data_IF_766764498903
#
_entry.id   IF_766764498903
#
_cell.length_a   1.000
_cell.length_b   1.000
_cell.length_c   1.000
_cell.angle_alpha   90.00
_cell.angle_beta   90.00
_cell.angle_gamma   90.00
#
_symmetry.space_group_name_H-M   'P 1'
#
loop_
_entity.id
_entity.type
_entity.pdbx_description
1 polymer ?
#
# COMPACT_ATOMS: atom_id res chain seq x y z
N UNK A 1 6.39 23.54 -19.30
CA UNK A 1 5.63 22.63 -18.30
C UNK A 1 4.43 22.61 -18.78
N UNK A 2 3.81 21.56 -19.13
CA UNK A 2 1.98 21.58 -19.94
C UNK A 2 1.25 21.11 -18.49
N UNK A 3 0.18 21.96 -19.09
CA UNK A 3 -0.98 21.50 -18.06
C UNK A 3 -1.53 20.35 -17.05
N UNK A 4 -0.51 19.33 -17.87
CA UNK A 4 -1.02 17.76 -17.48
C UNK A 4 0.08 17.65 -15.96
N UNK A 5 1.04 18.15 -16.15
CA UNK A 5 2.37 18.28 -15.62
C UNK A 5 2.00 19.29 -13.68
N UNK A 6 1.24 20.46 -14.66
CA UNK A 6 1.25 21.71 -13.72
C UNK A 6 0.16 20.71 -12.60
N UNK A 7 -0.73 19.98 -13.31
CA UNK A 7 -2.10 19.18 -12.10
C UNK A 7 -1.59 18.23 -11.28
N UNK A 8 -1.02 17.55 -12.15
CA UNK A 8 -0.23 16.62 -11.07
C UNK A 8 1.26 17.15 -10.03
N UNK A 9 1.45 18.37 -10.16
CA UNK A 9 2.39 18.72 -9.40
C UNK A 9 1.33 19.29 -7.94
N UNK A 10 0.10 19.82 -8.51
CA UNK A 10 -0.86 20.53 -7.74
C UNK A 10 -1.15 19.64 -6.72
N UNK A 11 -1.15 18.25 -7.43
CA UNK A 11 -2.20 17.09 -6.56
C UNK A 11 -1.13 16.55 -5.28
N UNK A 12 0.40 16.82 -5.62
CA UNK A 12 1.45 16.69 -4.43
C UNK A 12 1.55 17.72 -3.33
N UNK A 13 0.51 18.70 -3.54
CA UNK A 13 0.43 19.95 -2.64
C UNK A 13 -0.66 19.72 -1.41
N UNK A 14 -1.27 18.23 -1.77
CA UNK A 14 -1.89 17.92 -0.46
C UNK A 14 -1.26 17.34 0.59
N UNK A 15 -1.09 17.94 2.10
CA UNK A 15 0.06 17.59 2.44
C UNK A 15 -0.81 16.36 3.76
N UNK A 16 -2.08 15.98 3.61
CA UNK A 16 -2.82 14.74 3.82
C UNK A 16 -1.96 13.43 3.50
N UNK A 17 -1.64 13.09 4.63
CA UNK A 17 -1.03 11.85 4.38
C UNK A 17 -1.86 10.52 4.75
N UNK A 18 -3.07 10.16 4.62
CA UNK A 18 -3.90 9.13 5.08
C UNK A 18 -2.94 7.63 5.53
N UNK A 19 -3.27 7.22 6.36
CA UNK A 19 -2.86 5.74 6.88
C UNK A 19 -3.72 4.55 5.87
N UNK A 20 -3.16 4.29 5.43
CA UNK A 20 -4.04 2.97 4.72
C UNK A 20 -3.57 1.78 4.94
N UNK A 21 -4.61 1.03 5.28
CA UNK A 21 -4.74 -0.46 6.47
C UNK A 21 -4.85 -1.82 5.27
N UNK A 22 -5.27 -1.57 4.17
CA UNK A 22 -5.38 -2.57 3.17
C UNK A 22 -5.10 -3.36 3.11
N UNK A 23 -3.23 -3.41 2.60
CA UNK A 23 -2.30 -4.34 2.68
C UNK A 23 -2.13 -4.88 3.58
N UNK A 24 -2.51 -4.07 5.46
CA UNK A 24 -1.74 -4.89 6.51
C UNK A 24 -2.90 -6.64 6.84
N UNK A 25 -4.61 -5.38 6.17
CA UNK A 25 -5.46 -6.52 6.60
C UNK A 25 -5.61 -7.70 5.29
N UNK A 26 -5.11 -7.55 4.81
CA UNK A 26 -4.69 -8.69 3.80
C UNK A 26 -3.30 -9.42 4.10
N UNK A 27 -2.62 -9.17 4.34
CA UNK A 27 -1.53 -9.64 4.66
C UNK A 27 -1.64 -10.64 6.27
N UNK A 28 -2.29 -9.43 7.19
CA UNK A 28 -2.57 -10.54 8.46
C UNK A 28 -3.51 -11.82 8.23
N UNK A 29 -4.87 -11.79 7.24
CA UNK A 29 -5.65 -12.79 6.56
C UNK A 29 -4.69 -13.55 6.32
N UNK A 30 -3.22 -13.34 5.09
CA UNK A 30 -2.90 -14.62 4.93
C UNK A 30 -2.04 -15.06 5.58
N UNK A 31 -1.51 -14.65 6.71
CA UNK A 31 -0.57 -14.86 7.80
C UNK A 31 -1.19 -16.03 8.40
N UNK A 32 -2.61 -15.75 9.10
CA UNK A 32 -3.28 -16.69 9.88
C UNK A 32 -3.24 -17.94 8.92
N UNK A 33 -3.87 -17.76 7.72
CA UNK A 33 -4.13 -19.13 7.19
C UNK A 33 -2.60 -20.12 6.28
N UNK A 34 -2.05 -19.04 6.64
CA UNK A 34 -0.66 -19.61 6.24
C UNK A 34 0.38 -20.48 7.62
N UNK A 35 -0.50 -20.33 8.44
CA UNK A 35 -0.10 -20.86 9.88
C UNK A 35 0.89 -22.12 9.66
N UNK A 36 2.26 -22.63 10.21
CA UNK A 36 2.64 -23.63 9.95
C UNK A 36 3.40 -24.05 9.11
N UNK A 37 3.60 -23.18 7.92
CA UNK A 37 4.63 -23.16 6.91
C UNK A 37 5.81 -22.31 7.07
N UNK A 38 6.70 -22.71 6.28
CA UNK A 38 7.94 -21.84 6.44
C UNK A 38 7.63 -20.42 5.98
N UNK A 39 8.78 -19.66 6.85
CA UNK A 39 8.32 -17.75 7.10
C UNK A 39 8.45 -17.00 5.15
N UNK A 40 9.82 -17.83 4.27
CA UNK A 40 9.89 -17.55 3.40
C UNK A 40 8.66 -18.04 2.23
N UNK A 41 8.08 -18.74 2.65
CA UNK A 41 6.54 -19.02 1.67
C UNK A 41 5.39 -18.27 2.24
N UNK A 42 5.15 -18.08 3.13
CA UNK A 42 4.02 -17.24 4.41
C UNK A 42 4.67 -15.54 3.44
N UNK A 43 5.63 -15.15 3.21
CA UNK A 43 5.70 -14.00 2.59
C UNK A 43 5.61 -14.04 0.84
N UNK A 44 5.95 -14.99 0.46
CA UNK A 44 5.57 -14.97 -0.70
C UNK A 44 4.14 -15.07 -1.49
N UNK A 45 3.44 -15.78 0.10
CA UNK A 45 1.48 -15.84 -0.21
C UNK A 45 1.42 -14.69 0.61
N UNK A 46 1.65 -13.63 1.19
CA UNK A 46 1.18 -12.27 1.56
C UNK A 46 1.68 -11.35 0.25
N UNK A 47 2.50 -11.60 -0.37
CA UNK A 47 2.70 -10.46 -1.47
C UNK A 47 1.78 -11.07 -2.84
N UNK A 48 1.64 -11.89 -2.83
CA UNK A 48 1.25 -12.32 -3.92
C UNK A 48 -0.66 -12.19 -3.91
N UNK A 49 -1.54 -12.18 -2.61
CA UNK A 49 -2.54 -12.07 -1.87
C UNK A 49 -2.65 -10.43 -2.34
N UNK A 50 -1.99 -9.50 -1.57
CA UNK A 50 -1.70 -8.50 -1.87
C UNK A 50 -1.65 -8.03 -2.98
N UNK A 51 -1.19 -8.15 -3.90
CA UNK A 51 -1.21 -7.96 -5.48
C UNK A 51 -2.55 -8.37 -6.53
N UNK A 52 -3.15 -9.27 -5.50
CA UNK A 52 -4.60 -9.89 -6.15
C UNK A 52 -5.54 -9.03 -5.45
N UNK A 53 -5.42 -8.71 -4.76
CA UNK A 53 -6.75 -7.79 -3.94
C UNK A 53 -6.52 -6.71 -3.44
N UNK A 54 -5.30 -5.84 -3.53
CA UNK A 54 -5.16 -4.20 -3.22
C UNK A 54 -5.71 -3.71 -4.19
N UNK A 55 -6.90 -2.28 -3.41
CA UNK A 55 -7.66 -1.37 -4.47
C UNK A 55 -6.57 -1.08 -5.26
N UNK A 56 -7.48 -0.75 -6.84
CA UNK A 56 -6.63 -0.28 -7.69
C UNK A 56 -7.46 1.24 -8.08
N UNK A 57 -6.77 1.96 -8.17
CA UNK A 57 -6.93 3.46 -8.77
C UNK A 57 -6.19 4.02 -10.06
N UNK A 58 -6.39 4.62 -10.89
CA UNK A 58 -5.91 5.46 -11.50
C UNK A 58 -6.32 7.09 -11.17
N UNK A 59 -5.43 7.84 -10.65
CA UNK A 59 -5.14 9.32 -10.73
C UNK A 59 -5.52 9.91 -12.09
N UNK A 60 -6.17 10.90 -11.93
CA UNK A 60 -7.00 12.12 -13.03
C UNK A 60 -5.37 12.51 -13.34
N UNK A 61 -5.39 12.52 -14.84
CA UNK A 61 -3.91 13.11 -15.47
C UNK A 61 -2.67 12.16 -15.74
N UNK A 62 -2.74 11.16 -14.89
CA UNK A 62 -1.82 9.90 -14.77
C UNK A 62 -1.65 9.62 -16.10
N UNK A 63 -0.52 9.51 -16.85
CA UNK A 63 0.07 8.50 -17.47
C UNK A 63 0.35 7.22 -17.86
N UNK A 64 1.72 7.58 -16.33
CA UNK A 64 2.14 6.32 -15.52
C UNK A 64 1.08 6.03 -14.65
N UNK A 65 0.86 4.75 -14.22
CA UNK A 65 -0.15 4.48 -13.20
C UNK A 65 0.66 3.63 -12.27
N UNK A 66 -0.50 3.07 -11.31
CA UNK A 66 0.10 2.25 -10.46
C UNK A 66 0.32 3.32 -8.80
N UNK A 67 -0.30 2.83 -8.29
CA UNK A 67 -0.15 2.89 -6.81
C UNK A 67 -0.26 1.99 -5.78
N UNK A 68 1.04 2.05 -4.72
CA UNK A 68 1.20 1.51 -3.94
C UNK A 68 0.30 0.75 -2.63
N UNK A 69 -0.45 2.62 -2.64
CA UNK A 69 -1.50 2.21 -1.67
C UNK A 69 -3.13 2.26 -1.88
N UNK A 70 -3.60 2.28 -0.84
CA UNK A 70 -5.19 2.46 -1.23
C UNK A 70 -5.63 3.91 -1.86
N UNK A 71 -4.93 4.34 -1.64
CA UNK A 71 -5.37 5.95 -1.83
C UNK A 71 -4.31 7.03 -2.31
N UNK A 72 -4.36 7.78 -2.55
CA UNK A 72 -3.83 8.89 -3.25
C UNK A 72 -2.79 9.54 -1.65
N UNK A 73 -1.64 9.41 -2.35
CA UNK A 73 -0.52 10.14 -0.91
C UNK A 73 -0.70 9.16 0.61
N UNK A 74 -1.48 7.99 0.33
CA UNK A 74 -1.56 6.97 1.11
C UNK A 74 -0.15 6.48 2.02
N UNK A 75 -0.17 6.20 3.32
CA UNK A 75 1.04 5.56 3.51
C UNK A 75 0.56 4.11 3.95
N UNK A 76 1.14 2.94 3.65
CA UNK A 76 0.73 1.63 4.05
C UNK A 76 1.30 1.29 5.38
N UNK A 77 0.63 0.18 5.99
CA UNK A 77 1.21 -0.08 6.57
C UNK A 77 1.98 -1.98 6.45
N UNK A 78 2.75 -2.25 6.67
CA UNK A 78 3.53 -3.45 6.75
C UNK A 78 2.94 -4.35 7.67
N UNK A 79 2.66 -5.85 7.96
CA UNK A 79 2.91 -6.68 9.61
C UNK A 79 4.46 -6.22 10.12
N UNK A 80 5.20 -6.48 9.21
CA UNK A 80 6.74 -5.97 9.95
C UNK A 80 6.72 -4.99 10.59
N UNK A 81 6.19 -3.92 10.28
CA UNK A 81 6.42 -2.67 11.22
C UNK A 81 5.93 -2.67 12.98
N UNK A 82 5.27 -3.70 13.03
CA UNK A 82 4.63 -4.17 14.82
C UNK A 82 6.12 -4.25 15.82
N UNK A 83 7.59 -4.42 15.32
CA UNK A 83 8.73 -4.23 15.45
C UNK A 83 9.31 -2.95 16.36
N UNK A 84 8.23 -2.17 15.98
CA UNK A 84 8.50 -0.81 16.95
C UNK A 84 8.25 -1.08 18.29
N UNK A 85 8.28 -0.43 19.20
CA UNK A 85 8.18 0.04 20.50
C UNK A 85 7.06 1.25 20.49
N UNK A 86 6.04 1.06 21.51
CA UNK A 86 4.89 2.23 21.61
C UNK A 86 5.42 3.81 21.83
N UNK A 87 6.29 3.54 22.22
CA UNK A 87 7.48 4.96 22.13
C UNK A 87 7.74 5.77 20.78
N UNK A 88 7.97 4.94 19.98
CA UNK A 88 8.44 5.26 18.63
C UNK A 88 7.19 5.47 17.69
#
# INVERSE_FOLDING_TARGET
MNARIKSLMAALQNRHLPICIEKLRIALRTMAATEGEPMILRRAKVFASVLREIPIFIEEHSLIVGNGASKPMGLEIDPEYFIWSQDE
#
